data_IF_569531559817
#
_entry.id   IF_569531559817
#
_cell.length_a   1.000
_cell.length_b   1.000
_cell.length_c   1.000
_cell.angle_alpha   90.00
_cell.angle_beta   90.00
_cell.angle_gamma   90.00
#
_symmetry.space_group_name_H-M   'P 1'
#
loop_
_entity.id
_entity.type
_entity.pdbx_description
1 polymer ?
#
# COMPACT_ATOMS: atom_id res chain seq x y z
N UNK A 1 26.70 25.38 17.36
CA UNK A 1 25.13 24.39 17.69
C UNK A 1 25.08 23.35 17.22
N UNK A 2 25.32 22.33 18.09
CA UNK A 2 25.39 20.86 17.89
C UNK A 2 23.98 20.05 17.45
N UNK A 3 23.92 20.10 16.34
CA UNK A 3 22.53 19.68 16.31
C UNK A 3 23.12 17.54 16.54
N UNK A 4 21.92 17.14 17.51
CA UNK A 4 21.91 15.95 17.68
C UNK A 4 21.63 14.93 16.75
N UNK A 5 21.72 13.98 16.58
CA UNK A 5 21.26 12.79 15.36
C UNK A 5 20.02 12.74 15.48
N UNK A 6 19.21 13.23 16.94
CA UNK A 6 17.57 12.63 17.24
C UNK A 6 16.44 13.74 16.50
N UNK A 7 17.19 14.43 16.22
CA UNK A 7 16.44 15.81 15.33
C UNK A 7 16.13 15.60 13.73
N UNK A 8 17.37 15.13 13.28
CA UNK A 8 17.32 14.83 11.90
C UNK A 8 16.07 13.11 11.80
N UNK A 9 15.86 12.60 12.90
CA UNK A 9 14.83 11.62 12.58
C UNK A 9 13.70 11.92 12.92
N UNK A 10 13.12 12.93 13.58
CA UNK A 10 12.01 13.74 13.70
C UNK A 10 11.40 14.21 12.87
N UNK A 11 12.43 15.41 11.56
CA UNK A 11 12.21 15.79 10.46
C UNK A 11 11.35 14.96 9.12
N UNK A 12 11.70 13.55 9.29
CA UNK A 12 11.56 12.63 8.21
C UNK A 12 10.20 12.44 9.27
N UNK A 13 9.69 12.43 9.74
CA UNK A 13 8.34 11.96 10.03
C UNK A 13 6.66 12.86 10.26
N UNK A 14 7.39 14.12 10.35
CA UNK A 14 6.13 15.31 10.27
C UNK A 14 6.15 15.55 9.06
N UNK A 15 6.56 15.40 7.66
CA UNK A 15 6.15 15.95 6.39
C UNK A 15 5.40 15.13 5.53
N UNK A 16 4.29 14.18 6.06
CA UNK A 16 3.25 13.81 5.59
C UNK A 16 1.74 14.37 6.22
N UNK A 17 1.60 15.27 7.15
CA UNK A 17 0.61 15.47 7.67
C UNK A 17 -0.34 16.55 7.07
N UNK A 18 0.72 17.45 5.98
CA UNK A 18 0.25 18.88 5.55
C UNK A 18 -0.19 18.63 4.08
N UNK A 19 -1.08 17.62 3.56
CA UNK A 19 -1.43 17.47 2.17
C UNK A 19 -2.67 16.74 2.79
N UNK A 20 -3.84 17.35 3.17
CA UNK A 20 -4.95 16.97 3.57
C UNK A 20 -5.74 17.87 3.63
N UNK A 21 -5.69 19.28 2.87
CA UNK A 21 -6.74 19.66 2.28
C UNK A 21 -6.72 20.04 0.71
N UNK A 22 -7.29 19.12 0.35
CA UNK A 22 -7.37 19.21 -1.30
C UNK A 22 -6.59 18.26 -1.98
N UNK A 23 -6.82 17.62 -2.87
CA UNK A 23 -6.09 16.74 -3.85
C UNK A 23 -5.64 15.35 -3.46
N UNK A 24 -6.02 14.16 -3.65
CA UNK A 24 -5.61 13.14 -3.62
C UNK A 24 -4.27 13.15 -3.54
N UNK A 25 -3.80 11.81 -2.71
CA UNK A 25 -2.48 11.44 -2.99
C UNK A 25 -1.96 11.55 -4.64
N UNK A 26 -1.09 12.41 -4.89
CA UNK A 26 -0.40 12.45 -5.91
C UNK A 26 0.54 10.89 -6.18
N UNK A 27 -0.10 9.88 -6.96
CA UNK A 27 0.57 8.40 -6.83
C UNK A 27 1.53 8.79 -8.27
N UNK A 28 2.72 8.18 -7.65
CA UNK A 28 4.03 8.54 -8.74
C UNK A 28 3.49 7.48 -9.68
N UNK A 29 3.93 8.24 -11.24
CA UNK A 29 3.95 7.22 -11.83
C UNK A 29 3.90 5.80 -12.21
N UNK A 30 4.44 5.22 -11.08
CA UNK A 30 4.67 3.94 -10.54
C UNK A 30 3.44 3.51 -9.41
N UNK A 31 3.00 4.33 -8.62
CA UNK A 31 1.72 3.75 -8.00
C UNK A 31 0.75 3.70 -9.04
N UNK A 32 0.47 4.83 -9.94
CA UNK A 32 -0.92 4.93 -10.93
C UNK A 32 -0.51 3.67 -11.69
N UNK A 33 0.60 3.29 -12.36
CA UNK A 33 1.02 1.62 -13.40
C UNK A 33 0.34 0.29 -12.19
N UNK A 34 0.83 0.57 -11.32
CA UNK A 34 0.59 -0.68 -10.34
C UNK A 34 -0.95 -0.81 -9.98
N UNK A 35 -1.60 0.51 -9.76
CA UNK A 35 -3.18 0.57 -9.69
C UNK A 35 -4.17 0.09 -10.80
N UNK A 36 -3.47 0.71 -12.36
CA UNK A 36 -3.65 0.14 -13.08
C UNK A 36 -3.65 -1.72 -13.51
N UNK A 37 -2.76 -1.99 -12.64
CA UNK A 37 -2.26 -3.15 -12.56
C UNK A 37 -3.56 -4.33 -12.35
N UNK A 38 -3.22 -3.63 -10.53
CA UNK A 38 -4.37 -4.31 -9.69
C UNK A 38 -5.57 -4.69 -10.21
N UNK A 39 -6.51 -3.38 -10.79
CA UNK A 39 -7.61 -2.83 -11.68
C UNK A 39 -7.48 -4.19 -12.43
N UNK A 40 -7.26 -4.44 -13.45
CA UNK A 40 -7.15 -5.36 -14.28
C UNK A 40 -7.10 -6.53 -14.03
N UNK A 41 -5.86 -6.97 -12.81
CA UNK A 41 -6.55 -8.44 -12.38
C UNK A 41 -7.43 -8.75 -11.81
N UNK A 42 -7.58 -7.60 -10.84
CA UNK A 42 -8.75 -7.85 -10.01
C UNK A 42 -10.33 -7.79 -11.22
N UNK A 43 -10.34 -7.43 -12.11
CA UNK A 43 -11.37 -7.55 -12.94
C UNK A 43 -11.79 -9.01 -13.24
N UNK A 44 -10.11 -9.49 -13.26
CA UNK A 44 -10.40 -11.07 -14.03
C UNK A 44 -10.29 -12.14 -13.27
N UNK A 45 -10.03 -11.87 -11.37
CA UNK A 45 -10.23 -12.58 -10.08
C UNK A 45 -11.59 -13.02 -10.13
N UNK A 46 -11.51 -14.33 -10.13
CA UNK A 46 -11.94 -15.62 -9.77
C UNK A 46 -11.91 -16.21 -8.80
N UNK A 47 -11.27 -15.95 -8.34
CA UNK A 47 -11.36 -16.52 -6.59
C UNK A 47 -12.47 -15.40 -5.42
N UNK A 48 -13.42 -16.03 -5.10
CA UNK A 48 -14.03 -14.73 -4.62
C UNK A 48 -13.62 -14.25 -2.98
N UNK A 49 -12.82 -15.06 -2.45
CA UNK A 49 -12.38 -14.69 -1.41
C UNK A 49 -10.72 -13.42 -1.53
N UNK A 50 -10.17 -14.13 -2.14
CA UNK A 50 -9.27 -13.21 -3.13
C UNK A 50 -9.56 -11.81 -3.44
N UNK A 51 -10.96 -11.57 -4.22
CA UNK A 51 -11.41 -10.84 -4.60
C UNK A 51 -12.00 -9.72 -3.99
N UNK A 52 -13.12 -10.27 -2.90
CA UNK A 52 -13.48 -9.57 -1.85
C UNK A 52 -11.97 -9.03 -0.81
N UNK A 53 -10.98 -9.74 -0.18
CA UNK A 53 -9.99 -8.75 0.13
C UNK A 53 -9.59 -7.91 -0.88
N UNK A 54 -9.00 -8.16 -2.07
CA UNK A 54 -7.88 -7.12 -2.39
C UNK A 54 -9.35 -5.97 -2.83
N UNK A 55 -10.77 -5.92 -3.48
CA UNK A 55 -11.41 -4.92 -3.70
C UNK A 55 -11.42 -4.08 -2.34
N UNK A 56 -11.24 -4.68 -1.09
CA UNK A 56 -11.24 -3.85 0.21
C UNK A 56 -10.13 -3.31 -0.05
N UNK A 57 -8.55 -3.37 0.36
CA UNK A 57 -7.62 -3.73 0.28
C UNK A 57 -7.51 -1.56 -0.67
N UNK A 58 -7.95 -2.03 -1.92
CA UNK A 58 -8.06 -0.89 -2.40
C UNK A 58 -8.82 0.35 -2.00
N UNK A 59 -9.97 -0.03 -1.24
CA UNK A 59 -10.94 0.76 -1.24
C UNK A 59 -10.43 1.63 0.06
N UNK A 60 -9.77 0.99 1.10
CA UNK A 60 -8.65 1.47 2.18
C UNK A 60 -7.49 2.30 1.40
N UNK A 61 -7.05 1.96 0.72
CA UNK A 61 -5.68 3.02 -0.31
C UNK A 61 -6.38 4.10 -0.80
N UNK A 62 -7.75 4.03 -1.34
CA UNK A 62 -8.20 5.29 -1.65
C UNK A 62 -9.07 6.71 -0.84
N UNK A 63 -8.98 6.16 0.83
CA UNK A 63 -9.36 6.40 1.24
C UNK A 63 -8.47 7.32 2.04
N UNK A 64 -7.08 7.11 2.27
CA UNK A 64 -5.81 6.81 3.20
C UNK A 64 -5.70 5.96 4.20
N UNK A 65 -6.65 5.20 4.15
CA UNK A 65 -6.82 4.09 5.56
C UNK A 65 -5.47 2.96 5.12
N UNK A 66 -3.89 3.40 5.55
CA UNK A 66 -3.14 2.57 5.13
C UNK A 66 -2.84 1.63 6.01
N UNK A 67 -3.08 2.29 7.37
CA UNK A 67 -3.16 1.34 8.98
C UNK A 67 -4.27 -0.14 8.32
N UNK A 68 -5.34 0.13 7.62
CA UNK A 68 -6.58 -0.85 7.83
C UNK A 68 -6.06 -1.55 6.18
N UNK A 69 -5.23 -1.30 5.63
CA UNK A 69 -4.87 -1.47 4.52
C UNK A 69 -3.58 -2.70 4.69
N UNK A 70 -2.71 -2.03 5.81
CA UNK A 70 -1.48 -3.63 6.51
C UNK A 70 -2.32 -4.50 6.94
N UNK A 71 -2.79 -4.20 7.82
CA UNK A 71 -3.55 -5.39 8.66
C UNK A 71 -4.35 -6.22 7.67
N UNK A 72 -4.91 -6.11 6.77
CA UNK A 72 -5.31 -7.19 5.43
C UNK A 72 -4.46 -7.60 5.36
N UNK A 73 -3.22 -7.17 4.57
CA UNK A 73 -1.80 -7.65 3.73
C UNK A 73 -1.46 -8.71 5.04
N UNK A 74 -1.12 -8.27 6.37
CA UNK A 74 -0.60 -8.51 7.67
C UNK A 74 -1.16 -10.17 7.96
N UNK A 75 -2.67 -10.07 8.09
CA UNK A 75 -4.09 -11.19 8.68
C UNK A 75 -3.84 -12.31 7.05
N UNK A 76 -3.52 -12.11 6.19
CA UNK A 76 -3.34 -13.19 5.03
C UNK A 76 -2.82 -14.20 5.75
N UNK A 77 -3.27 -15.67 5.69
CA UNK A 77 -2.97 -16.58 5.64
C UNK A 77 -1.66 -17.01 4.35
N UNK A 78 -0.16 -17.75 4.65
CA UNK A 78 0.26 -18.31 3.90
C UNK A 78 -0.32 -18.24 2.59
N UNK A 79 -1.26 -19.45 2.12
CA UNK A 79 -1.24 -19.58 1.10
C UNK A 79 -2.27 -18.30 0.18
N UNK A 80 -2.94 -17.86 1.17
CA UNK A 80 -3.36 -15.83 0.11
C UNK A 80 -1.74 -14.90 0.20
N UNK A 81 -1.18 -15.27 1.26
CA UNK A 81 -0.25 -14.13 1.10
C UNK A 81 0.27 -14.46 -0.14
N UNK A 82 1.16 -15.74 -0.73
CA UNK A 82 1.31 -16.48 -1.63
C UNK A 82 1.12 -15.92 -3.00
N UNK A 83 -0.85 -16.69 -3.17
CA UNK A 83 -1.23 -16.16 -4.21
C UNK A 83 -1.36 -14.72 -4.74
N UNK A 84 -1.37 -13.98 -3.65
CA UNK A 84 -1.33 -12.45 -4.14
C UNK A 84 -0.09 -11.79 -4.18
N UNK A 85 0.93 -12.43 -3.68
CA UNK A 85 2.44 -12.49 -4.58
C UNK A 85 2.60 -13.06 -5.97
N UNK A 86 2.00 -13.46 -6.38
CA UNK A 86 2.15 -14.31 -7.25
C UNK A 86 1.40 -13.66 -8.93
N UNK A 87 0.13 -12.89 -7.83
CA UNK A 87 -0.58 -12.66 -8.86
C UNK A 87 -1.05 -11.33 -8.96
N UNK A 88 -0.73 -10.43 -7.45
CA UNK A 88 -1.29 -9.21 -7.88
C UNK A 88 0.08 -8.17 -7.52
N UNK A 89 1.37 -8.62 -6.93
CA UNK A 89 2.36 -7.94 -6.43
C UNK A 89 3.17 -8.45 -7.63
N UNK A 90 3.05 -7.97 -8.72
CA UNK A 90 3.89 -8.68 -10.03
C UNK A 90 4.38 -7.59 -10.90
N UNK A 91 4.91 -7.58 -12.00
CA UNK A 91 5.43 -6.69 -12.87
C UNK A 91 5.39 -5.03 -12.53
N UNK A 92 4.67 -4.25 -12.44
CA UNK A 92 4.20 -2.83 -12.36
C UNK A 92 4.05 -2.78 -10.55
N UNK A 93 3.52 -3.64 -10.17
CA UNK A 93 3.06 -3.46 -8.89
C UNK A 93 4.42 -4.41 -8.28
N UNK A 94 5.27 -5.01 -8.06
CA UNK A 94 6.62 -5.57 -7.72
C UNK A 94 7.56 -4.65 -6.79
N UNK A 95 7.77 -3.62 -7.37
CA UNK A 95 8.62 -2.40 -6.34
C UNK A 95 7.39 -2.15 -5.27
N UNK A 96 6.55 -2.34 -5.48
CA UNK A 96 5.82 -1.72 -4.25
C UNK A 96 5.62 -3.36 -3.39
N UNK A 97 5.61 -4.37 -3.41
CA UNK A 97 5.97 -5.21 -2.43
C UNK A 97 5.75 -5.06 -1.54
N UNK A 98 7.07 -4.09 -1.33
CA UNK A 98 7.85 -4.23 -0.21
C UNK A 98 7.01 -3.19 1.14
N UNK A 99 6.53 -1.96 0.26
CA UNK A 99 5.99 -0.91 1.13
C UNK A 99 4.45 -1.00 1.82
N UNK A 100 3.95 -2.52 1.11
CA UNK A 100 2.70 -3.11 1.46
C UNK A 100 2.80 -4.37 3.26
N UNK A 101 4.31 -4.75 2.47
CA UNK A 101 4.79 -5.57 3.66
C UNK A 101 5.50 -5.23 5.25
N UNK A 102 6.02 -3.99 4.83
CA UNK A 102 6.92 -2.99 5.78
C UNK A 102 5.69 -2.72 6.78
N UNK A 103 6.12 -2.25 8.02
CA UNK A 103 5.78 -2.60 9.60
C UNK A 103 5.53 -0.74 9.70
N UNK A 104 4.41 0.09 9.41
CA UNK A 104 4.33 1.01 9.73
C UNK A 104 4.82 1.37 11.01
N UNK A 105 5.72 1.63 11.18
CA UNK A 105 6.24 2.54 12.19
C UNK A 105 5.29 3.46 13.07
N UNK A 106 4.81 3.73 13.83
CA UNK A 106 3.66 4.24 14.29
C UNK A 106 4.69 5.38 15.25
#
# INVERSE_FOLDING_TARGET
IAYSMSQIALVALCLIAAVFVSEAVKLTPQMEKCGEQLLSVLAKETNKEMKTTMNKLIKNVQKGELKASQEIINNLSDANRKYANDHYWVDSCAPMKSCLECPVEL
#
